data_IF_741139772520
#
_entry.id   IF_741139772520
#
_cell.length_a   1.000
_cell.length_b   1.000
_cell.length_c   1.000
_cell.angle_alpha   90.00
_cell.angle_beta   90.00
_cell.angle_gamma   90.00
#
_symmetry.space_group_name_H-M   'P 1'
#
loop_
_entity.id
_entity.type
_entity.pdbx_description
1 polymer ?
#
# COMPACT_ATOMS: atom_id res chain seq x y z
N UNK A 1 16.98 4.37 5.11
CA UNK A 1 16.19 3.78 4.75
C UNK A 1 14.26 3.92 4.84
N UNK A 2 13.48 3.80 3.75
CA UNK A 2 12.56 4.21 3.63
C UNK A 2 11.26 3.60 4.71
N UNK A 3 10.79 3.97 5.76
CA UNK A 3 9.80 3.37 6.14
C UNK A 3 8.50 3.99 6.19
N UNK A 4 7.35 3.10 6.99
CA UNK A 4 6.10 2.99 6.35
C UNK A 4 5.39 4.02 6.90
N UNK A 5 5.99 4.91 8.02
CA UNK A 5 5.94 6.34 8.78
C UNK A 5 6.37 7.18 7.56
N UNK A 6 6.92 7.32 6.65
CA UNK A 6 7.56 8.28 5.38
C UNK A 6 6.22 8.16 4.73
N UNK A 7 6.05 7.12 4.04
CA UNK A 7 4.74 6.65 3.56
C UNK A 7 3.59 7.26 4.02
N UNK A 8 3.03 7.08 5.11
CA UNK A 8 1.47 7.70 5.97
C UNK A 8 1.85 9.39 6.02
N UNK A 9 2.89 9.71 6.17
CA UNK A 9 3.08 10.89 6.12
C UNK A 9 3.14 11.95 4.62
N UNK A 10 3.50 11.13 4.21
CA UNK A 10 3.32 11.47 2.57
C UNK A 10 2.53 12.54 2.05
N UNK A 11 2.40 14.16 1.49
CA UNK A 11 1.25 14.68 0.95
C UNK A 11 0.27 13.95 -0.17
N UNK A 12 1.37 13.34 -1.13
CA UNK A 12 0.46 12.64 -2.35
C UNK A 12 -0.59 11.48 -2.19
N UNK A 13 0.44 10.63 -1.05
CA UNK A 13 -0.01 9.78 -0.23
C UNK A 13 -1.42 9.63 0.28
N UNK A 14 -1.45 10.90 1.22
CA UNK A 14 -2.48 11.07 2.21
C UNK A 14 -4.01 12.04 1.28
N UNK A 15 -3.57 12.41 0.08
CA UNK A 15 -4.44 12.86 -0.65
C UNK A 15 -4.92 11.38 -1.49
N UNK A 16 -4.25 10.80 -2.25
CA UNK A 16 -4.74 9.60 -2.89
C UNK A 16 -5.20 8.82 -2.20
N UNK A 17 -5.04 8.73 -0.71
CA UNK A 17 -6.01 7.70 -0.09
C UNK A 17 -7.15 8.35 0.66
N UNK A 18 -7.28 9.55 0.49
CA UNK A 18 -8.79 10.45 1.21
C UNK A 18 -9.58 10.00 -0.12
N UNK A 19 -9.22 10.27 -1.43
CA UNK A 19 -9.72 10.01 -2.66
C UNK A 19 -10.52 8.32 -2.66
N UNK A 20 -9.16 7.36 -2.39
CA UNK A 20 -9.70 5.94 -2.47
C UNK A 20 -11.29 5.76 -1.30
N UNK A 21 -10.43 6.52 0.11
CA UNK A 21 -11.77 6.18 0.78
C UNK A 21 -13.37 6.39 0.63
N UNK A 22 -12.75 7.79 -0.43
CA UNK A 22 -14.41 8.47 -0.92
C UNK A 22 -15.01 7.66 -1.60
N UNK A 23 -14.41 7.17 -2.82
CA UNK A 23 -14.26 6.20 -3.61
C UNK A 23 -15.10 4.97 -3.36
N UNK A 24 -14.83 4.69 -2.15
CA UNK A 24 -15.37 2.98 -1.31
C UNK A 24 -16.79 3.58 -0.24
N UNK A 25 -16.70 4.77 -0.16
CA UNK A 25 -18.15 5.15 0.56
C UNK A 25 -19.34 5.36 -0.31
N UNK A 26 -18.38 5.86 -1.37
CA UNK A 26 -19.77 6.52 -2.27
C UNK A 26 -20.43 5.25 -3.12
N UNK A 27 -19.68 3.65 -3.25
CA UNK A 27 -20.16 2.57 -3.38
C UNK A 27 -20.66 2.07 -2.77
N UNK A 28 -20.86 2.69 -1.43
CA UNK A 28 -21.86 1.97 -0.64
C UNK A 28 -21.33 1.11 0.39
N UNK A 29 -19.78 0.64 0.25
CA UNK A 29 -19.09 0.46 1.43
C UNK A 29 -19.05 1.02 2.42
N UNK A 30 -18.73 0.50 3.33
CA UNK A 30 -18.70 0.82 5.10
C UNK A 30 -17.15 1.00 5.55
N UNK A 31 -16.45 0.52 4.77
CA UNK A 31 -15.07 0.16 5.35
C UNK A 31 -14.11 1.38 5.09
N UNK A 32 -12.94 1.87 6.18
CA UNK A 32 -12.51 2.73 6.50
C UNK A 32 -11.18 2.82 5.45
N UNK A 33 -10.54 2.62 4.20
CA UNK A 33 -9.56 2.76 3.49
C UNK A 33 -8.03 2.76 4.41
N UNK A 34 -8.02 3.66 5.23
CA UNK A 34 -6.81 4.39 6.10
C UNK A 34 -6.52 3.28 7.11
N UNK A 35 -8.02 3.14 7.91
CA UNK A 35 -7.99 2.13 9.08
C UNK A 35 -7.58 0.70 8.84
N UNK A 36 -8.10 0.27 7.48
CA UNK A 36 -8.07 -1.21 7.23
C UNK A 36 -6.50 -1.16 6.53
N UNK A 37 -5.90 -0.35 5.52
CA UNK A 37 -4.37 -0.25 5.70
C UNK A 37 -3.55 -0.13 6.33
N UNK A 38 -4.19 0.65 7.86
CA UNK A 38 -3.29 0.75 8.67
C UNK A 38 -3.18 -0.53 9.40
N UNK A 39 -4.59 -1.46 9.84
CA UNK A 39 -3.91 -2.88 9.93
C UNK A 39 -3.46 -4.18 9.30
N UNK A 40 -4.07 -3.87 7.92
CA UNK A 40 -3.42 -4.83 6.95
C UNK A 40 -1.55 -4.55 7.34
N UNK A 41 -1.12 -3.23 7.28
CA UNK A 41 0.22 -2.73 7.34
C UNK A 41 1.15 -3.33 8.58
N UNK A 42 0.42 -3.21 9.75
CA UNK A 42 0.72 -3.96 10.77
C UNK A 42 0.43 -5.47 10.70
N UNK A 43 -0.34 -6.06 10.51
CA UNK A 43 -0.13 -7.60 10.26
C UNK A 43 1.14 -8.32 9.30
N UNK A 44 0.99 -7.26 8.54
CA UNK A 44 1.71 -7.90 7.23
C UNK A 44 3.39 -8.08 7.70
N UNK A 45 3.98 -6.68 8.75
CA UNK A 45 5.14 -6.34 9.09
C UNK A 45 4.89 -7.93 10.27
N UNK A 46 4.16 -7.62 11.06
CA UNK A 46 4.14 -8.64 12.09
C UNK A 46 4.49 -9.89 11.52
N UNK A 47 3.75 -11.00 10.53
CA UNK A 47 3.77 -12.09 9.98
C UNK A 47 5.51 -12.21 9.49
N UNK A 48 6.08 -11.23 9.10
CA UNK A 48 7.65 -11.35 8.35
C UNK A 48 8.37 -11.52 9.80
N UNK A 49 8.26 -10.48 10.73
CA UNK A 49 9.03 -10.59 12.23
C UNK A 49 8.88 -11.88 12.75
N UNK A 50 8.02 -12.91 12.74
CA UNK A 50 7.41 -13.77 13.56
C UNK A 50 8.34 -14.54 12.51
N UNK A 51 8.68 -15.10 11.05
CA UNK A 51 8.77 -16.28 10.36
C UNK A 51 10.42 -15.74 10.51
N UNK A 52 11.10 -14.66 11.18
CA UNK A 52 12.51 -14.49 10.73
C UNK A 52 13.23 -13.72 10.51
N UNK A 53 12.06 -12.70 9.34
CA UNK A 53 12.38 -12.37 8.12
C UNK A 53 13.17 -10.64 8.69
N UNK A 54 14.17 -10.07 8.15
CA UNK A 54 15.19 -8.61 8.50
C UNK A 54 13.81 -7.70 8.64
N UNK A 55 14.81 -6.79 9.06
CA UNK A 55 14.03 -5.61 9.54
C UNK A 55 13.38 -4.58 8.03
N UNK A 56 14.61 -5.00 7.00
CA UNK A 56 14.12 -4.20 5.59
C UNK A 56 12.88 -4.95 4.99
N UNK A 57 13.14 -6.30 5.28
CA UNK A 57 11.94 -7.40 4.35
C UNK A 57 10.31 -6.73 5.49
N UNK A 58 10.22 -6.95 6.76
CA UNK A 58 9.50 -6.24 7.35
C UNK A 58 9.03 -5.02 6.91
N UNK A 59 9.67 -4.43 6.71
CA UNK A 59 9.23 -2.68 6.69
C UNK A 59 8.51 -2.71 5.34
N UNK A 60 9.02 -3.46 3.95
CA UNK A 60 9.14 -3.16 2.56
C UNK A 60 7.34 -4.07 2.89
N UNK A 61 7.18 -5.17 4.05
CA UNK A 61 5.50 -5.86 3.50
C UNK A 61 4.84 -4.32 4.17
N UNK A 62 5.34 -4.03 5.49
CA UNK A 62 4.61 -2.83 5.90
C UNK A 62 3.99 -1.74 4.90
N UNK A 63 4.62 -1.37 4.29
CA UNK A 63 4.53 -0.52 2.96
C UNK A 63 3.76 -0.70 1.93
N UNK A 64 3.83 -2.37 1.49
CA UNK A 64 3.46 -3.17 0.50
C UNK A 64 1.58 -2.96 1.04
N UNK A 65 1.48 -3.45 2.54
CA UNK A 65 0.11 -3.84 2.84
C UNK A 65 -0.68 -2.11 3.45
N UNK A 66 -0.12 -1.19 3.97
CA UNK A 66 -0.30 0.15 3.92
C UNK A 66 -0.82 0.77 2.54
N UNK A 67 0.01 0.50 1.11
CA UNK A 67 -0.43 0.56 -0.25
C UNK A 67 -1.39 -0.34 -0.80
N UNK A 68 -1.75 -1.10 -0.40
CA UNK A 68 -2.50 -2.50 -1.12
C UNK A 68 -3.88 -1.96 -1.95
N UNK A 69 -4.88 -1.39 -1.44
CA UNK A 69 -5.82 -0.84 -2.08
C UNK A 69 -5.78 0.91 -3.10
N UNK A 70 -4.52 0.86 -2.61
CA UNK A 70 -4.83 2.58 -2.95
C UNK A 70 -5.40 2.86 -4.45
N UNK A 71 -5.13 2.08 -5.22
CA UNK A 71 -5.61 1.80 -6.51
C UNK A 71 -7.34 2.45 -6.48
N UNK A 72 -7.65 2.05 -5.41
CA UNK A 72 -9.09 2.28 -5.17
C UNK A 72 -9.39 3.94 -5.72
N UNK A 73 -8.30 5.05 -5.64
CA UNK A 73 -8.78 6.25 -5.72
C UNK A 73 -8.76 6.24 -7.21
N UNK A 74 -8.88 5.43 -8.11
CA UNK A 74 -8.71 5.65 -9.25
C UNK A 74 -10.53 4.83 -9.88
N UNK A 75 -10.65 3.16 -9.86
CA UNK A 75 -11.76 2.77 -9.80
C UNK A 75 -11.11 1.66 -8.82
N UNK A 76 -12.88 0.87 -8.50
CA UNK A 76 -12.52 -0.28 -7.65
C UNK A 76 -12.28 -1.54 -8.51
N UNK A 77 -12.65 -1.27 -10.08
CA UNK A 77 -12.29 -2.07 -11.05
C UNK A 77 -11.03 -2.12 -11.14
N UNK A 78 -9.96 -2.99 -11.06
CA UNK A 78 -8.42 -3.28 -11.38
C UNK A 78 -8.04 -2.45 -10.37
N UNK A 79 -8.47 -2.38 -9.25
CA UNK A 79 -7.89 -1.37 -8.15
C UNK A 79 -6.43 -2.03 -7.79
N UNK A 80 -5.62 -3.70 -8.01
CA UNK A 80 -4.59 -3.72 -7.55
C UNK A 80 -4.00 -3.60 -8.88
N UNK A 81 -4.44 -3.39 -9.98
CA UNK A 81 -3.09 -2.81 -11.19
C UNK A 81 -2.98 -1.48 -11.30
N UNK A 82 -4.27 -0.62 -10.78
CA UNK A 82 -3.84 0.82 -10.60
C UNK A 82 -3.07 0.88 -9.41
N UNK A 83 -3.19 0.34 -8.38
CA UNK A 83 -2.53 0.84 -6.95
C UNK A 83 -0.88 -0.09 -7.43
N UNK A 84 -1.20 -0.98 -7.87
CA UNK A 84 0.71 -1.69 -7.92
C UNK A 84 1.51 -0.30 -9.05
N UNK A 85 0.63 0.39 -10.06
CA UNK A 85 1.55 1.38 -10.75
C UNK A 85 1.62 2.51 -10.08
N UNK A 86 0.69 3.19 -9.31
CA UNK A 86 0.45 4.36 -8.27
C UNK A 86 1.66 4.10 -7.38
N UNK A 87 1.87 3.18 -6.58
CA UNK A 87 2.72 2.64 -5.21
C UNK A 87 3.83 2.69 -6.09
N UNK A 88 4.09 1.69 -6.96
CA UNK A 88 5.93 2.34 -7.89
C UNK A 88 6.19 3.62 -8.18
N UNK A 89 5.22 4.93 -8.42
CA UNK A 89 5.53 5.43 -9.06
C UNK A 89 5.68 6.66 -7.23
N UNK A 90 4.93 6.32 -6.59
CA UNK A 90 5.57 7.10 -5.14
C UNK A 90 6.48 6.95 -4.31
N UNK A 91 6.94 5.02 -4.48
CA UNK A 91 7.91 4.85 -3.87
C UNK A 91 9.41 5.31 -4.70
N UNK A 92 9.33 5.41 -5.78
CA UNK A 92 10.28 5.91 -6.56
C UNK A 92 10.54 7.08 -6.35
N UNK A 93 9.33 7.99 -6.19
CA UNK A 93 9.47 9.45 -6.43
C UNK A 93 10.21 9.73 -4.74
N UNK A 94 10.01 8.98 -3.55
CA UNK A 94 10.50 9.17 -2.45
C UNK A 94 11.87 8.31 -2.38
N UNK A 95 13.00 7.91 -3.94
CA UNK A 95 14.09 7.46 -3.34
C UNK A 95 14.09 6.39 -2.81
N UNK A 96 12.96 5.55 -3.43
CA UNK A 96 12.98 4.04 -2.85
C UNK A 96 13.77 3.17 -3.94
N UNK A 97 14.62 2.27 -3.77
CA UNK A 97 15.76 1.42 -4.73
C UNK A 97 14.50 1.00 -5.78
N UNK A 98 14.97 0.87 -6.71
CA UNK A 98 13.90 -0.02 -7.35
C UNK A 98 13.77 -1.12 -7.52
N UNK A 99 14.51 -1.74 -7.16
CA UNK A 99 14.53 -3.60 -7.04
C UNK A 99 13.11 -3.47 -5.95
N UNK A 100 13.28 -2.77 -4.32
CA UNK A 100 12.35 -2.48 -3.28
C UNK A 100 10.86 -2.42 -3.92
N UNK A 101 11.29 -1.20 -4.53
CA UNK A 101 9.54 -0.10 -5.00
C UNK A 101 8.91 -1.61 -6.17
N UNK A 102 9.55 -2.21 -7.09
CA UNK A 102 9.22 -3.21 -8.18
C UNK A 102 8.64 -4.42 -7.23
N UNK A 103 9.33 -4.71 -5.72
CA UNK A 103 8.76 -6.08 -5.36
C UNK A 103 7.75 -5.65 -4.34
N UNK A 104 7.36 -4.58 -3.91
CA UNK A 104 6.17 -4.14 -3.52
C UNK A 104 5.15 -4.03 -4.55
N UNK A 105 5.68 -3.42 -6.30
CA UNK A 105 4.55 -3.60 -7.05
C UNK A 105 4.07 -4.83 -7.30
N UNK A 106 4.82 -5.87 -7.55
CA UNK A 106 3.90 -6.75 -7.95
C UNK A 106 3.17 -7.54 -6.62
N UNK A 107 3.85 -7.54 -5.60
CA UNK A 107 2.73 -7.54 -3.95
C UNK A 107 1.57 -7.31 -4.19
N UNK A 108 1.66 -5.69 -4.76
CA UNK A 108 -0.14 -4.62 -4.72
C UNK A 108 -0.37 -5.55 -5.99
N UNK A 109 0.18 -5.85 -7.09
CA UNK A 109 -0.55 -6.26 -8.34
C UNK A 109 -1.41 -7.66 -8.27
N UNK A 110 -0.46 -8.38 -7.48
CA UNK A 110 -1.14 -9.74 -7.53
C UNK A 110 -2.04 -10.27 -5.78
N UNK A 111 -2.31 -8.83 -5.08
CA UNK A 111 -2.93 -9.27 -3.91
C UNK A 111 -4.78 -9.76 -4.12
N UNK A 112 -5.37 -9.27 -5.32
CA UNK A 112 -6.36 -9.76 -5.56
C UNK A 112 -6.56 -10.75 -6.55
N UNK A 113 -6.95 -11.52 -6.63
CA UNK A 113 -6.77 -12.91 -7.22
C UNK A 113 -8.26 -13.29 -7.97
N UNK A 114 -9.12 -12.54 -7.48
CA UNK A 114 -10.69 -12.92 -8.10
C UNK A 114 -10.67 -12.81 -9.40
#
# INVERSE_FOLDING_TARGET
MIKVEDIVNDGEVKAIMFMAESQIEALGFTEHSVRHSTIVSRWAGQILHDIGKDEHRVELAKIAGYLHDIGNSVNRYNHAQSGAILAYKILTRLGMEYEDAAAIMMAIGNHDES
#
